data_IF_989966712045
#
_entry.id   IF_989966712045
#
_cell.length_a   1.000
_cell.length_b   1.000
_cell.length_c   1.000
_cell.angle_alpha   90.00
_cell.angle_beta   90.00
_cell.angle_gamma   90.00
#
_symmetry.space_group_name_H-M   'P 1'
#
loop_
_entity.id
_entity.type
_entity.pdbx_description
1 polymer ?
#
# COMPACT_ATOMS: atom_id res chain seq x y z
N UNK A 1 -18.98 -24.62 49.63
CA UNK A 1 -17.39 -24.50 49.08
C UNK A 1 -17.30 -24.74 47.62
N UNK A 2 -16.86 -23.94 46.72
CA UNK A 2 -17.08 -23.48 45.14
C UNK A 2 -16.98 -22.37 44.71
N UNK A 3 -16.07 -21.19 44.84
CA UNK A 3 -15.64 -19.81 43.89
C UNK A 3 -14.48 -19.61 43.97
N UNK A 4 -13.42 -20.51 44.22
CA UNK A 4 -12.52 -20.34 43.99
C UNK A 4 -11.93 -20.71 42.54
N UNK A 5 -12.61 -21.37 41.77
CA UNK A 5 -12.22 -21.81 40.35
C UNK A 5 -12.19 -21.16 39.04
N UNK A 6 -12.97 -19.76 39.33
CA UNK A 6 -13.31 -18.91 38.00
C UNK A 6 -12.00 -18.18 37.96
N UNK A 7 -11.75 -17.59 39.20
CA UNK A 7 -10.81 -16.48 39.10
C UNK A 7 -9.26 -17.24 38.42
N UNK A 8 -8.67 -18.54 38.84
CA UNK A 8 -7.79 -19.17 38.17
C UNK A 8 -7.61 -19.25 36.81
N UNK A 9 -9.09 -19.84 36.58
CA UNK A 9 -9.56 -19.77 34.78
C UNK A 9 -9.23 -18.57 34.19
N UNK A 10 -9.66 -17.13 34.43
CA UNK A 10 -9.74 -16.11 33.51
C UNK A 10 -8.08 -15.80 34.06
N UNK A 11 -7.84 -15.77 34.73
CA UNK A 11 -6.24 -15.69 34.79
C UNK A 11 -4.90 -16.04 34.28
N UNK A 12 -5.27 -17.56 33.64
CA UNK A 12 -4.49 -18.32 33.08
C UNK A 12 -5.09 -17.54 31.56
N UNK A 13 -6.25 -17.78 31.27
CA UNK A 13 -6.79 -17.58 29.92
C UNK A 13 -5.63 -15.92 29.40
N UNK A 14 -6.05 -15.01 30.35
CA UNK A 14 -5.29 -13.58 30.03
C UNK A 14 -4.13 -13.85 29.83
N UNK A 15 -3.06 -14.66 30.93
CA UNK A 15 -1.30 -14.99 30.73
C UNK A 15 -1.50 -15.66 29.30
N UNK A 16 -2.52 -16.74 28.45
CA UNK A 16 -2.41 -17.70 27.81
C UNK A 16 -2.42 -16.56 26.45
N UNK A 17 -3.58 -15.65 26.31
CA UNK A 17 -3.77 -14.86 25.31
C UNK A 17 -2.45 -13.51 25.16
N UNK A 18 -2.40 -13.17 26.54
CA UNK A 18 -1.06 -12.49 26.59
C UNK A 18 0.37 -12.75 26.14
N UNK A 19 0.66 -14.06 26.51
CA UNK A 19 1.83 -14.72 26.49
C UNK A 19 2.08 -15.07 24.90
N UNK A 20 0.71 -15.59 24.17
CA UNK A 20 0.46 -16.06 22.97
C UNK A 20 0.44 -15.30 22.00
N UNK A 21 -0.06 -14.08 22.03
CA UNK A 21 -0.23 -12.81 21.36
C UNK A 21 1.26 -12.83 20.74
N UNK A 22 1.61 -12.37 21.96
CA UNK A 22 3.61 -11.51 21.98
C UNK A 22 4.25 -12.44 21.06
N UNK A 23 4.21 -13.94 21.23
CA UNK A 23 4.62 -14.78 20.58
C UNK A 23 4.30 -14.97 19.09
N UNK A 24 3.46 -14.65 18.50
CA UNK A 24 2.48 -15.11 17.58
C UNK A 24 2.94 -13.12 16.82
N UNK A 25 3.42 -12.67 17.62
CA UNK A 25 3.66 -11.30 17.57
C UNK A 25 5.13 -11.21 16.80
N UNK A 26 5.98 -11.54 17.37
CA UNK A 26 7.60 -11.96 17.49
C UNK A 26 7.98 -13.26 15.77
N UNK A 27 6.86 -13.51 15.90
CA UNK A 27 7.31 -14.77 14.93
C UNK A 27 6.18 -14.61 13.42
N UNK A 28 5.32 -13.86 13.12
CA UNK A 28 4.71 -13.26 12.01
C UNK A 28 5.09 -11.64 11.93
N UNK A 29 5.23 -11.04 12.67
CA UNK A 29 5.81 -9.72 11.74
C UNK A 29 7.64 -10.17 11.46
N UNK A 30 7.98 -10.21 10.06
CA UNK A 30 9.07 -10.27 9.52
C UNK A 30 10.17 -9.33 10.50
N UNK A 31 10.75 -9.98 11.20
CA UNK A 31 11.97 -9.62 11.30
C UNK A 31 12.73 -8.39 10.90
N UNK A 32 12.67 -7.10 11.26
CA UNK A 32 12.85 -6.00 10.22
C UNK A 32 14.47 -6.50 9.94
N UNK A 33 14.77 -6.52 8.70
CA UNK A 33 16.02 -6.35 8.33
C UNK A 33 17.83 -5.96 8.81
N UNK A 34 17.81 -7.08 9.26
CA UNK A 34 19.01 -6.59 11.16
C UNK A 34 20.13 -5.73 10.44
N UNK A 35 20.31 -5.88 8.30
CA UNK A 35 21.41 -4.39 7.88
C UNK A 35 19.94 -3.31 7.64
N UNK A 36 21.03 -2.68 8.64
CA UNK A 36 20.02 -0.95 7.93
C UNK A 36 19.92 -0.88 6.57
N UNK A 37 18.32 -0.01 5.71
CA UNK A 37 18.70 0.45 4.68
C UNK A 37 20.02 0.75 4.11
N UNK A 38 20.61 0.35 3.32
CA UNK A 38 21.77 0.91 2.17
C UNK A 38 21.03 2.78 1.58
N UNK A 39 20.36 2.46 0.57
CA UNK A 39 19.56 3.86 0.26
C UNK A 39 18.43 3.73 0.92
N UNK A 40 17.70 5.27 0.59
CA UNK A 40 16.26 5.31 0.82
C UNK A 40 15.91 6.41 -0.06
N UNK A 41 14.78 6.96 -0.60
CA UNK A 41 13.76 7.72 -1.34
C UNK A 41 12.87 7.81 -0.90
N UNK A 42 11.96 8.99 -0.97
CA UNK A 42 11.06 9.51 -0.55
C UNK A 42 10.77 10.53 -1.69
N UNK A 43 9.24 10.60 -1.70
CA UNK A 43 8.16 11.73 -2.48
C UNK A 43 7.19 11.85 -2.07
N UNK A 44 6.58 13.07 -2.11
CA UNK A 44 5.49 13.41 -1.71
C UNK A 44 4.66 14.48 -2.44
N UNK A 45 3.59 13.98 -3.01
CA UNK A 45 2.59 14.80 -3.22
C UNK A 45 1.11 15.46 -2.15
N UNK A 46 1.08 16.66 -2.07
CA UNK A 46 -0.58 16.88 -1.52
C UNK A 46 -0.71 17.73 -2.46
N UNK A 47 -2.35 17.05 -2.58
CA UNK A 47 -3.25 17.67 -3.61
C UNK A 47 -4.15 16.37 -4.28
N UNK A 48 -4.72 16.71 -5.42
CA UNK A 48 -5.88 15.34 -6.12
C UNK A 48 -5.22 15.27 -7.20
N UNK A 49 -4.98 14.07 -7.94
CA UNK A 49 -4.72 13.94 -9.13
C UNK A 49 -6.30 13.33 -9.48
N UNK A 50 -6.91 13.24 -10.49
CA UNK A 50 -8.29 13.21 -10.88
C UNK A 50 -7.49 11.95 -11.64
N UNK A 51 -7.90 10.76 -12.02
CA UNK A 51 -8.55 9.57 -12.96
C UNK A 51 -8.58 10.27 -14.38
N UNK A 52 -7.81 9.97 -14.99
CA UNK A 52 -8.65 9.96 -16.63
C UNK A 52 -9.62 9.13 -17.22
N UNK A 53 -10.75 9.81 -17.54
CA UNK A 53 -11.89 9.13 -17.93
C UNK A 53 -11.82 8.24 -18.88
N UNK A 54 -10.78 6.61 -18.52
CA UNK A 54 -10.36 5.85 -19.78
C UNK A 54 -9.91 4.46 -18.81
N UNK A 55 -10.15 3.36 -19.57
CA UNK A 55 -9.78 2.29 -19.20
C UNK A 55 -8.26 2.12 -19.28
N UNK A 56 -7.74 3.29 -19.81
CA UNK A 56 -6.14 2.88 -20.11
C UNK A 56 -5.30 3.39 -18.58
N UNK A 57 -3.86 2.54 -18.62
CA UNK A 57 -3.08 3.21 -17.53
C UNK A 57 -2.77 4.64 -17.87
N UNK A 58 -2.66 5.12 -16.74
CA UNK A 58 -1.79 6.52 -16.93
C UNK A 58 -1.03 6.16 -15.64
N UNK A 59 0.26 7.12 -15.88
CA UNK A 59 0.65 7.38 -15.19
C UNK A 59 0.55 8.77 -13.93
N UNK A 60 0.73 8.52 -12.66
CA UNK A 60 0.55 9.57 -11.60
C UNK A 60 1.59 10.51 -11.78
N UNK A 61 1.61 11.17 -12.98
CA UNK A 61 2.86 12.22 -13.36
C UNK A 61 3.38 13.09 -12.14
N UNK A 62 2.53 13.21 -11.06
CA UNK A 62 2.84 14.19 -9.76
C UNK A 62 4.16 13.23 -8.84
N UNK A 63 4.21 11.92 -9.13
CA UNK A 63 5.48 11.12 -8.28
C UNK A 63 5.77 10.04 -9.08
N UNK A 64 7.45 10.56 -9.39
CA UNK A 64 8.23 9.53 -9.76
C UNK A 64 9.34 9.32 -9.12
N UNK A 65 10.22 8.05 -8.49
CA UNK A 65 11.16 8.25 -8.03
C UNK A 65 12.29 7.68 -9.00
N UNK A 66 13.50 7.81 -9.29
CA UNK A 66 15.00 7.62 -9.88
C UNK A 66 15.53 6.62 -8.62
N UNK A 67 15.92 5.88 -8.83
CA UNK A 67 16.97 5.18 -7.95
C UNK A 67 18.13 3.97 -8.43
N UNK A 68 18.87 3.78 -7.79
CA UNK A 68 19.84 3.45 -7.97
C UNK A 68 20.07 1.76 -7.05
N UNK A 69 20.60 0.60 -7.49
CA UNK A 69 20.71 -0.74 -7.07
C UNK A 69 21.75 -0.67 -6.69
N UNK A 70 22.79 -1.07 -6.39
CA UNK A 70 24.18 -2.13 -6.19
C UNK A 70 23.86 -3.99 -6.45
N UNK A 71 24.85 -4.32 -6.63
CA UNK A 71 25.29 -5.94 -6.90
C UNK A 71 24.65 -6.54 -5.54
N UNK A 72 23.65 -7.23 -5.58
CA UNK A 72 23.47 -8.27 -4.04
C UNK A 72 22.21 -7.56 -3.49
N UNK A 73 21.75 -6.45 -4.02
CA UNK A 73 20.92 -5.73 -2.95
C UNK A 73 19.29 -6.16 -3.69
N UNK A 74 18.45 -6.10 -3.04
CA UNK A 74 16.87 -6.01 -3.14
C UNK A 74 16.61 -4.65 -2.67
N UNK A 75 14.78 -4.41 -3.42
CA UNK A 75 14.24 -3.35 -3.43
C UNK A 75 13.11 -3.58 -2.48
N UNK A 76 12.61 -2.42 -1.61
CA UNK A 76 11.22 -2.49 -1.29
C UNK A 76 10.57 -0.93 -1.96
N UNK A 77 9.29 -1.33 -2.66
CA UNK A 77 8.72 0.39 -3.02
C UNK A 77 7.07 0.14 -2.16
N UNK A 78 6.87 1.26 -1.36
CA UNK A 78 5.99 2.16 -0.46
C UNK A 78 5.01 2.84 -1.30
N UNK A 79 3.70 2.89 -1.05
CA UNK A 79 2.80 3.93 -1.77
C UNK A 79 1.48 3.81 -0.69
N UNK A 80 1.71 5.06 -0.29
CA UNK A 80 0.49 5.09 1.06
C UNK A 80 -0.06 6.57 -0.33
N UNK A 81 -1.37 6.59 -0.39
CA UNK A 81 -2.14 7.81 -0.46
C UNK A 81 -3.99 7.43 0.20
N UNK A 82 -4.74 8.32 -0.47
CA UNK A 82 -6.27 8.00 -0.17
C UNK A 82 -6.69 8.31 -1.60
N UNK A 83 -7.35 7.12 -1.83
CA UNK A 83 -8.67 6.94 -2.94
C UNK A 83 -9.98 8.06 -2.55
N UNK A 84 -9.92 8.79 -3.01
CA UNK A 84 -11.52 9.59 -2.77
C UNK A 84 -12.65 9.41 -4.22
N UNK A 85 -13.75 8.67 -3.88
CA UNK A 85 -14.83 8.65 -4.75
C UNK A 85 -15.70 9.96 -4.40
N UNK A 86 -15.47 10.62 -5.17
CA UNK A 86 -16.45 12.41 -5.21
C UNK A 86 -17.75 12.17 -5.53
N UNK A 87 -18.72 12.55 -5.23
CA UNK A 87 -20.17 12.41 -5.63
C UNK A 87 -20.24 12.38 -7.20
N UNK A 88 -20.51 12.00 -8.34
CA UNK A 88 -20.44 11.27 -9.31
C UNK A 88 -21.61 10.91 -9.70
N UNK A 89 -22.23 11.30 -11.07
CA UNK A 89 -23.09 11.08 -12.14
C UNK A 89 -22.99 9.06 -12.33
N UNK A 90 -21.94 8.47 -11.72
CA UNK A 90 -22.10 7.45 -12.36
C UNK A 90 -22.12 6.70 -10.93
N UNK A 91 -23.08 5.47 -11.01
CA UNK A 91 -23.70 4.62 -9.99
C UNK A 91 -22.13 4.11 -9.55
N UNK A 92 -21.92 3.15 -10.69
CA UNK A 92 -20.92 2.36 -9.52
C UNK A 92 -19.43 2.60 -10.44
N UNK A 93 -18.61 2.85 -9.54
CA UNK A 93 -17.13 3.28 -10.32
C UNK A 93 -15.87 2.74 -9.53
N UNK A 94 -14.73 2.36 -10.04
CA UNK A 94 -13.33 1.98 -9.81
C UNK A 94 -11.98 2.75 -9.48
N UNK A 95 -11.22 2.81 -8.41
CA UNK A 95 -9.95 3.33 -8.81
C UNK A 95 -9.01 1.92 -8.71
N UNK A 96 -8.37 1.61 -9.90
CA UNK A 96 -6.91 0.46 -9.78
C UNK A 96 -5.58 1.25 -9.77
N UNK A 97 -4.94 1.06 -8.81
CA UNK A 97 -3.30 1.40 -8.66
C UNK A 97 -2.21 0.40 -8.84
N UNK A 98 -1.42 0.09 -9.56
CA UNK A 98 -0.19 -0.36 -9.34
C UNK A 98 0.94 0.08 -9.61
N UNK A 99 2.24 -0.57 -9.50
CA UNK A 99 3.30 -0.17 -9.94
C UNK A 99 3.47 -0.20 -10.99
N UNK A 100 4.75 0.51 -12.12
CA UNK A 100 5.47 0.17 -12.43
C UNK A 100 7.07 0.57 -12.83
N UNK A 101 7.31 -0.22 -12.81
CA UNK A 101 9.29 -0.52 -13.20
C UNK A 101 9.67 -0.17 -14.93
N UNK A 102 10.48 1.14 -14.45
CA UNK A 102 11.59 1.05 -16.16
C UNK A 102 10.02 1.05 -17.23
N UNK A 103 9.16 1.47 -16.76
CA UNK A 103 7.85 1.89 -18.36
C UNK A 103 7.10 0.30 -18.41
N UNK A 104 7.75 -0.97 -17.65
CA UNK A 104 7.06 -2.20 -17.29
C UNK A 104 6.14 -2.16 -16.14
N UNK A 105 5.18 -2.71 -16.51
CA UNK A 105 3.49 -2.82 -15.53
C UNK A 105 3.85 -3.91 -14.38
N UNK A 106 4.15 -3.94 -13.28
CA UNK A 106 4.08 -4.99 -12.36
C UNK A 106 2.70 -5.64 -12.02
N UNK A 107 2.46 -6.73 -12.99
CA UNK A 107 0.66 -6.65 -12.73
C UNK A 107 0.27 -7.16 -11.32
N UNK A 108 1.40 -7.61 -10.01
CA UNK A 108 1.06 -7.76 -9.33
C UNK A 108 1.88 -7.11 -8.22
N UNK A 109 2.25 -6.07 -7.10
CA UNK A 109 0.63 -5.90 -6.36
C UNK A 109 0.38 -5.01 -6.99
N UNK A 110 -1.41 -5.05 -6.67
CA UNK A 110 -2.32 -4.15 -7.47
C UNK A 110 -3.78 -3.50 -5.86
N UNK A 111 -3.73 -2.73 -6.38
CA UNK A 111 -4.72 -2.07 -5.22
C UNK A 111 -6.08 -2.38 -6.18
N UNK A 112 -7.16 -2.56 -5.88
CA UNK A 112 -9.22 -2.62 -6.56
C UNK A 112 -9.84 -2.02 -5.68
N UNK A 113 -9.96 -0.72 -6.08
CA UNK A 113 -10.93 -0.28 -5.12
C UNK A 113 -12.89 0.24 -6.06
N UNK A 114 -13.73 -0.24 -5.74
CA UNK A 114 -14.65 -0.28 -6.09
C UNK A 114 -15.95 0.24 -5.00
N UNK A 115 -16.54 1.53 -5.61
CA UNK A 115 -17.73 2.21 -5.48
C UNK A 115 -19.30 1.46 -5.72
N UNK A 116 -19.94 1.24 -4.69
CA UNK A 116 -21.32 0.71 -5.39
C UNK A 116 -22.37 1.82 -4.66
N UNK A 117 -22.76 2.60 -5.40
CA UNK A 117 -23.87 3.48 -5.30
C UNK A 117 -25.51 3.12 -5.25
N UNK A 118 -25.69 1.81 -4.11
CA UNK A 118 -26.56 2.03 -3.98
C UNK A 118 -27.19 2.73 -2.31
N UNK A 119 -26.40 2.82 -2.00
CA UNK A 119 -26.43 3.10 -0.11
C UNK A 119 -25.96 5.10 -0.20
N UNK A 120 -25.18 5.32 -0.64
CA UNK A 120 -24.03 7.24 -0.14
C UNK A 120 -24.31 7.64 -1.62
N UNK A 121 -25.50 8.77 -2.09
CA UNK A 121 -24.55 9.54 -2.61
C UNK A 121 -23.49 10.79 -2.32
N UNK A 122 -23.08 10.49 -0.69
CA UNK A 122 -22.13 10.87 0.02
C UNK A 122 -20.69 10.29 -0.69
N UNK A 123 -20.03 11.09 -1.49
CA UNK A 123 -18.48 10.77 -1.50
C UNK A 123 -18.09 10.10 -0.21
N UNK A 124 -16.93 9.04 -1.09
CA UNK A 124 -16.52 8.72 0.57
C UNK A 124 -14.68 8.70 0.29
N UNK A 125 -13.73 8.47 1.37
CA UNK A 125 -12.26 8.24 1.19
C UNK A 125 -11.99 6.86 1.94
N UNK A 126 -11.34 6.64 0.98
CA UNK A 126 -10.14 5.19 1.66
C UNK A 126 -8.88 5.23 1.70
N UNK A 127 -7.95 5.25 3.31
CA UNK A 127 -6.31 5.22 3.21
C UNK A 127 -6.39 4.06 2.03
N UNK A 128 -4.97 3.62 1.40
CA UNK A 128 -4.51 2.76 0.42
C UNK A 128 -2.92 2.90 0.37
N UNK A 129 -2.61 1.34 0.57
CA UNK A 129 -1.17 1.20 0.86
C UNK A 129 -0.69 -0.07 0.08
N UNK A 130 0.26 0.04 -1.15
CA UNK A 130 0.85 -0.84 -2.08
C UNK A 130 1.85 -0.66 -1.50
N UNK A 131 2.10 -2.20 -1.58
CA UNK A 131 4.02 -2.88 -1.00
C UNK A 131 4.24 -3.78 -2.12
N UNK A 132 5.63 -3.61 -2.40
CA UNK A 132 5.91 -4.64 -3.19
C UNK A 132 7.66 -4.53 -3.16
N UNK A 133 8.43 -5.91 -2.85
CA UNK A 133 9.29 -6.38 -2.57
C UNK A 133 10.18 -7.08 -3.81
N UNK A 134 11.04 -6.52 -3.95
CA UNK A 134 11.85 -7.46 -5.94
C UNK A 134 13.42 -7.52 -5.36
N UNK A 135 13.42 -9.09 -5.23
CA UNK A 135 15.19 -9.60 -4.48
C UNK A 135 15.35 -10.00 -5.82
N UNK A 136 15.17 -10.03 -7.79
CA UNK A 136 15.82 -9.92 -8.55
C UNK A 136 16.18 -8.95 -9.35
N UNK A 137 15.70 -7.88 -8.67
CA UNK A 137 16.11 -6.66 -9.68
C UNK A 137 17.65 -6.51 -10.10
N UNK A 138 17.66 -5.98 -11.38
CA UNK A 138 19.58 -5.79 -11.54
C UNK A 138 20.09 -4.61 -10.96
N UNK A 139 21.38 -4.84 -11.01
CA UNK A 139 22.13 -3.95 -10.51
C UNK A 139 22.17 -2.71 -11.46
N UNK A 140 21.65 -1.42 -11.60
CA UNK A 140 21.75 -0.42 -12.03
C UNK A 140 20.77 1.23 -11.72
N UNK A 141 20.72 1.81 -12.62
CA UNK A 141 19.50 2.97 -12.53
C UNK A 141 18.51 2.51 -12.94
N UNK A 142 17.44 3.16 -12.21
CA UNK A 142 16.01 2.76 -12.07
C UNK A 142 14.81 3.80 -11.93
N UNK A 143 14.00 3.43 -12.56
CA UNK A 143 12.97 4.28 -12.50
C UNK A 143 11.32 3.83 -11.86
N UNK A 144 11.11 4.15 -10.65
CA UNK A 144 9.86 3.61 -10.49
C UNK A 144 8.71 4.80 -10.48
N UNK A 145 7.42 4.51 -11.20
CA UNK A 145 6.11 5.20 -11.32
C UNK A 145 5.07 4.43 -10.42
N UNK A 146 4.03 4.97 -9.98
CA UNK A 146 2.84 5.18 -9.68
C UNK A 146 1.74 5.08 -10.76
N UNK A 147 1.02 3.87 -11.40
CA UNK A 147 -0.32 4.00 -12.45
C UNK A 147 -1.32 3.64 -11.95
N UNK A 148 -1.98 4.46 -12.67
CA UNK A 148 -3.86 4.59 -11.87
C UNK A 148 -4.62 4.46 -13.36
N UNK A 149 -5.62 3.97 -13.09
CA UNK A 149 -6.78 3.75 -14.24
C UNK A 149 -8.58 3.80 -13.24
N UNK A 150 -9.36 3.96 -14.03
CA UNK A 150 -10.72 4.36 -13.48
C UNK A 150 -11.55 4.83 -14.39
N UNK A 151 -12.75 4.91 -13.89
CA UNK A 151 -14.15 4.94 -15.19
C UNK A 151 -14.89 6.07 -14.85
N UNK A 152 -14.00 7.01 -13.75
CA UNK A 152 -15.20 8.18 -13.52
C UNK A 152 -13.71 9.27 -13.09
N UNK A 153 -14.35 10.44 -13.92
CA UNK A 153 -12.96 11.34 -13.98
C UNK A 153 -13.76 12.61 -12.61
N UNK A 154 -14.25 12.00 -12.15
CA UNK A 154 -14.74 12.86 -10.75
C UNK A 154 -14.02 12.04 -9.81
N UNK A 155 -13.86 10.70 -9.91
CA UNK A 155 -12.68 10.17 -8.72
C UNK A 155 -11.03 10.89 -8.43
N UNK A 156 -10.65 10.70 -7.81
CA UNK A 156 -9.35 11.23 -7.36
C UNK A 156 -8.40 10.22 -6.34
N UNK A 157 -6.88 10.17 -6.90
CA UNK A 157 -6.28 10.14 -5.77
C UNK A 157 -5.30 11.08 -5.12
N UNK A 158 -5.09 11.61 -3.32
CA UNK A 158 -5.10 12.12 -2.95
C UNK A 158 -4.38 11.97 -2.02
N UNK A 159 -3.43 13.30 -1.46
CA UNK A 159 -1.82 12.99 -0.51
C UNK A 159 -1.28 11.89 -0.46
N UNK A 160 -0.03 11.55 -1.25
CA UNK A 160 0.05 10.71 -1.68
C UNK A 160 1.54 10.15 -1.38
N UNK A 161 2.63 9.45 -0.89
CA UNK A 161 3.70 9.47 -0.79
C UNK A 161 4.11 7.67 -1.77
N UNK A 162 5.73 8.22 -2.22
CA UNK A 162 5.99 7.05 -2.82
C UNK A 162 7.53 7.10 -1.92
N UNK A 163 7.70 5.84 -1.85
CA UNK A 163 8.61 4.84 -0.60
C UNK A 163 9.18 4.35 -1.53
N UNK A 164 11.40 4.14 -1.22
CA UNK A 164 11.81 3.33 -2.10
C UNK A 164 12.99 3.04 -0.99
N UNK A 165 13.57 1.57 -1.29
CA UNK A 165 14.11 1.20 -0.08
C UNK A 165 15.33 -0.08 -0.67
N UNK A 166 16.50 0.36 -0.89
CA UNK A 166 17.33 -0.84 -1.04
C UNK A 166 17.79 -1.73 0.45
N UNK A 167 18.47 -2.89 -0.16
CA UNK A 167 18.88 -3.53 1.48
C UNK A 167 19.59 -4.58 0.84
N UNK A 168 21.00 -4.99 2.20
CA UNK A 168 21.65 -6.18 1.25
C UNK A 168 20.80 -7.14 2.03
#
# INVERSE_FOLDING_TARGET
>A
MGKSSSILATIALVIGLGLGAFVIYDNFIALPPTTPPENQWYDFYSGSYFVPSSESWSTLSAITTDFNVSSGQAVHFLFIGQVNFDDSSIPDSYIEIKFSLDGYFLDYPKIYEWRYNLDSTEGYRMSVSLQHYNSTITPGDHSIAVMIRGDSPADSVRDFSLFVQTFN
#
